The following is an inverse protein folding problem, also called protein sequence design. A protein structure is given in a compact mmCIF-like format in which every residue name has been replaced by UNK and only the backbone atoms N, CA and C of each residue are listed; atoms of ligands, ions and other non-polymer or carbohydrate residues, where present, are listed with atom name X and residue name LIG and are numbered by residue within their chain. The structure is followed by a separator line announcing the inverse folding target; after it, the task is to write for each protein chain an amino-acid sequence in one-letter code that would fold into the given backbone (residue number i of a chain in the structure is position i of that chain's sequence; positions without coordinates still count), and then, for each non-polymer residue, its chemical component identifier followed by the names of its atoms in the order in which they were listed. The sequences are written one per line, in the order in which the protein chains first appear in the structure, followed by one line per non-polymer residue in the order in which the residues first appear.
data_IF_774382273805
#
_entry.id   IF_774382273805
#
_cell.length_a   1.000
_cell.length_b   1.000
_cell.length_c   1.000
_cell.angle_alpha   90.00
_cell.angle_beta   90.00
_cell.angle_gamma   90.00
#
_symmetry.space_group_name_H-M   'P 1'
#
loop_
_entity.id
_entity.type
_entity.pdbx_description
1 polymer ?
#
# COMPACT_ATOMS: atom_id res chain seq x y z
N UNK A 1 35.98 0.93 -38.43
CA UNK A 1 35.46 1.21 -37.17
C UNK A 1 35.81 0.36 -36.19
N UNK A 2 37.27 0.24 -35.71
CA UNK A 2 37.75 -0.86 -34.97
C UNK A 2 37.40 -2.01 -33.85
N UNK A 3 37.26 -3.22 -33.86
CA UNK A 3 36.63 -4.09 -33.06
C UNK A 3 36.84 -3.31 -31.36
N UNK A 4 37.80 -2.91 -31.06
CA UNK A 4 38.01 -2.77 -29.70
C UNK A 4 36.47 -1.44 -29.54
N UNK A 5 36.56 -0.74 -30.40
CA UNK A 5 35.37 0.45 -29.96
C UNK A 5 34.75 0.18 -30.44
N UNK A 6 33.78 -1.83 -31.39
CA UNK A 6 32.76 -2.04 -30.68
C UNK A 6 32.31 -2.50 -29.81
N UNK A 7 32.89 -3.42 -29.12
CA UNK A 7 33.29 -4.07 -27.83
C UNK A 7 32.97 -3.14 -26.62
N UNK A 8 33.35 -1.61 -26.45
CA UNK A 8 33.36 -0.88 -25.53
C UNK A 8 31.73 0.02 -26.13
N UNK A 9 31.49 -0.01 -26.96
CA UNK A 9 30.07 0.82 -27.58
C UNK A 9 29.17 -0.28 -26.73
N UNK A 10 28.76 -1.97 -27.43
CA UNK A 10 28.36 -2.89 -26.28
C UNK A 10 28.39 -2.82 -25.56
N UNK A 11 29.52 -2.70 -25.03
CA UNK A 11 29.35 -3.03 -23.30
C UNK A 11 28.69 -1.41 -22.45
N UNK A 12 28.91 -0.37 -23.32
CA UNK A 12 28.52 1.10 -22.60
C UNK A 12 26.51 0.99 -23.30
N UNK A 13 26.05 0.51 -23.96
CA UNK A 13 24.76 -0.13 -24.03
C UNK A 13 23.88 -0.85 -23.32
N UNK A 14 24.56 -1.78 -22.46
CA UNK A 14 24.63 -3.11 -21.67
C UNK A 14 24.69 -2.29 -20.60
N UNK A 15 25.27 -1.65 -20.18
CA UNK A 15 25.32 -1.07 -19.17
C UNK A 15 24.04 0.07 -18.78
N UNK A 16 24.10 0.82 -19.77
CA UNK A 16 22.59 1.70 -19.90
C UNK A 16 21.58 1.53 -19.62
N UNK A 17 21.18 0.31 -20.51
CA UNK A 17 20.19 -0.95 -20.07
C UNK A 17 19.18 -1.21 -18.54
N UNK A 18 20.76 -1.73 -17.71
CA UNK A 18 20.46 -1.66 -16.45
C UNK A 18 19.92 -0.43 -15.65
N UNK A 19 20.20 0.73 -15.97
CA UNK A 19 20.30 1.87 -15.33
C UNK A 19 18.69 2.32 -14.97
N UNK A 20 17.90 1.70 -15.72
CA UNK A 20 16.44 1.70 -15.89
C UNK A 20 15.79 0.80 -15.22
N UNK A 21 15.81 0.91 -13.79
CA UNK A 21 14.58 0.05 -13.19
C UNK A 21 13.13 0.24 -13.73
N UNK A 22 12.31 -0.25 -14.04
CA UNK A 22 10.65 0.32 -14.18
C UNK A 22 10.72 0.15 -12.71
N UNK A 23 9.82 1.50 -12.61
CA UNK A 23 8.91 1.52 -11.40
C UNK A 23 7.86 0.82 -11.58
N UNK A 24 7.54 0.11 -9.77
CA UNK A 24 6.82 -0.96 -9.91
C UNK A 24 5.18 -0.42 -10.29
N UNK A 25 4.24 -0.50 -10.79
CA UNK A 25 3.31 -0.45 -11.46
C UNK A 25 2.35 0.62 -10.35
N UNK A 26 1.92 0.39 -9.18
CA UNK A 26 1.29 1.36 -8.24
C UNK A 26 1.96 2.76 -8.13
N UNK A 27 3.69 2.69 -8.26
CA UNK A 27 4.03 3.79 -8.31
C UNK A 27 3.71 4.69 -9.33
N UNK A 28 3.53 4.28 -10.55
CA UNK A 28 3.12 5.10 -11.64
C UNK A 28 1.71 6.18 -12.35
N UNK A 29 2.33 7.14 -11.91
CA UNK A 29 1.01 8.06 -12.51
C UNK A 29 -0.32 7.74 -12.47
N UNK A 30 -0.59 6.84 -13.61
CA UNK A 30 -1.68 5.93 -13.85
C UNK A 30 -1.00 4.72 -14.53
N UNK A 31 -1.97 3.34 -14.51
CA UNK A 31 -1.50 2.03 -15.57
C UNK A 31 -1.53 2.13 -16.88
N UNK A 32 -0.59 2.17 -17.28
CA UNK A 32 -0.84 2.02 -19.04
C UNK A 32 -0.97 0.79 -19.59
N UNK A 33 -1.18 -0.43 -18.81
CA UNK A 33 -1.27 -1.69 -19.57
C UNK A 33 -1.70 -2.28 -18.69
N UNK A 34 -2.76 -3.34 -19.61
CA UNK A 34 -3.18 -4.81 -18.98
C UNK A 34 -2.29 -4.99 -17.67
N UNK A 35 -0.83 -5.59 -17.88
CA UNK A 35 0.02 -5.97 -16.58
C UNK A 35 0.03 -4.72 -15.95
N UNK A 36 0.21 -3.64 -16.18
CA UNK A 36 0.11 -2.74 -14.72
C UNK A 36 -1.19 -3.29 -13.74
N UNK A 37 -2.46 -3.49 -14.67
CA UNK A 37 -3.35 -3.83 -13.26
C UNK A 37 -3.67 -4.23 -13.11
N UNK A 38 -2.89 -5.72 -13.19
CA UNK A 38 -2.68 -6.80 -12.91
C UNK A 38 -2.05 -7.02 -11.63
N UNK A 39 -0.83 -6.66 -11.79
CA UNK A 39 -0.17 -6.01 -10.58
C UNK A 39 -0.42 -4.91 -9.56
N UNK A 40 -1.01 -4.52 -9.95
CA UNK A 40 -1.48 -3.75 -8.87
C UNK A 40 -2.59 -4.31 -8.06
N UNK A 41 -3.28 -5.40 -8.80
CA UNK A 41 -4.71 -6.34 -8.21
C UNK A 41 -3.94 -7.15 -7.16
N UNK A 42 -2.27 -7.51 -7.93
CA UNK A 42 -1.81 -8.82 -6.85
C UNK A 42 -1.27 -8.27 -5.55
N UNK A 43 -0.48 -6.92 -5.64
CA UNK A 43 -0.17 -6.25 -4.52
C UNK A 43 -1.15 -6.20 -3.68
N UNK A 44 -2.48 -5.34 -4.13
CA UNK A 44 -3.39 -5.11 -3.52
C UNK A 44 -3.83 -6.25 -2.03
N UNK A 45 -4.14 -7.20 -3.43
CA UNK A 45 -4.58 -8.52 -2.49
C UNK A 45 -3.50 -9.38 -1.39
N UNK A 46 -2.26 -9.17 -1.65
CA UNK A 46 -0.97 -9.53 -1.20
C UNK A 46 -1.10 -8.74 0.26
N UNK A 47 -1.45 -7.59 0.24
CA UNK A 47 -0.84 -6.72 1.40
C UNK A 47 -2.48 -6.84 2.30
N UNK A 48 -3.62 -6.75 1.67
CA UNK A 48 -5.17 -6.95 2.16
C UNK A 48 -5.46 -7.84 3.43
N UNK A 49 -4.51 -9.13 3.75
CA UNK A 49 -4.54 -9.40 4.92
C UNK A 49 -3.80 -9.05 5.91
N UNK A 50 -2.64 -8.44 6.16
CA UNK A 50 -2.18 -7.67 7.35
C UNK A 50 -2.93 -6.08 7.72
N UNK A 51 -3.35 -5.59 6.41
CA UNK A 51 -4.40 -4.10 6.63
C UNK A 51 -5.73 -4.65 7.36
N UNK A 52 -6.46 -6.00 7.24
CA UNK A 52 -7.55 -6.42 7.48
C UNK A 52 -7.31 -6.85 9.23
N UNK A 53 -6.21 -7.17 9.26
CA UNK A 53 -5.79 -7.67 10.66
C UNK A 53 -5.63 -6.67 11.59
N UNK A 54 -5.01 -5.80 11.49
CA UNK A 54 -5.08 -3.98 11.48
C UNK A 54 -6.38 -2.94 11.52
N UNK A 55 -7.32 -3.37 11.06
CA UNK A 55 -8.58 -2.61 10.66
C UNK A 55 -9.45 -3.11 11.87
N UNK A 56 -9.99 -1.97 12.40
CA UNK A 56 -10.86 -2.00 13.44
C UNK A 56 -12.50 -1.09 12.93
N UNK A 57 -13.86 -1.91 13.23
CA UNK A 57 -14.66 -1.13 13.64
C UNK A 57 -14.64 -0.10 14.18
N UNK A 58 -15.51 1.05 14.81
CA UNK A 58 -15.39 2.17 15.63
C UNK A 58 -17.10 2.10 15.78
N UNK A 59 -17.97 1.41 16.80
CA UNK A 59 -19.31 2.11 17.18
C UNK A 59 -19.43 2.27 17.98
N UNK A 60 -20.28 4.08 17.89
CA UNK A 60 -20.75 4.96 18.95
C UNK A 60 -21.92 5.38 18.94
N UNK A 61 -22.88 4.22 19.40
CA UNK A 61 -24.64 4.70 19.43
C UNK A 61 -24.87 4.10 18.47
N UNK A 62 -25.64 5.15 18.01
CA UNK A 62 -26.11 4.89 16.19
C UNK A 62 -25.22 5.29 14.79
N UNK A 63 -24.10 5.83 15.07
CA UNK A 63 -22.96 5.63 14.38
C UNK A 63 -21.87 4.74 14.08
N UNK A 64 -21.36 4.69 12.87
CA UNK A 64 -19.70 3.59 12.83
C UNK A 64 -18.88 4.65 12.16
N UNK A 65 -17.63 3.97 12.37
CA UNK A 65 -16.66 3.99 11.30
C UNK A 65 -15.59 3.57 11.36
N UNK A 66 -14.49 3.58 10.81
CA UNK A 66 -13.39 3.00 10.85
C UNK A 66 -12.48 3.03 11.72
N UNK A 67 -11.27 2.03 12.53
CA UNK A 67 -9.48 2.80 12.47
C UNK A 67 -9.02 1.93 12.48
N UNK A 68 -7.37 1.92 12.63
CA UNK A 68 -6.36 1.23 12.52
C UNK A 68 -5.71 0.86 13.84
N UNK A 69 -5.18 -0.42 14.56
CA UNK A 69 -4.61 -0.12 15.78
C UNK A 69 -3.04 -0.01 15.19
N UNK A 70 -2.54 0.79 15.99
CA UNK A 70 -1.14 1.15 15.90
C UNK A 70 -0.03 0.57 16.79
N UNK A 71 -0.42 0.18 17.62
CA UNK A 71 0.79 -0.43 18.58
C UNK A 71 -0.03 -1.71 19.01
N UNK A 72 0.69 -2.32 20.30
CA UNK A 72 0.52 -3.59 20.79
C UNK A 72 -0.18 -3.81 21.76
N UNK A 73 -0.53 -2.35 22.74
CA UNK A 73 -1.11 -2.01 23.74
C UNK A 73 -2.48 -1.93 22.84
N UNK A 74 -2.82 -1.91 22.11
CA UNK A 74 -4.38 -1.37 21.40
C UNK A 74 -4.71 -0.05 21.31
N UNK A 75 -3.82 0.71 20.97
CA UNK A 75 -3.87 2.06 20.50
C UNK A 75 -4.86 2.30 19.17
N UNK A 76 -5.87 3.26 19.05
CA UNK A 76 -6.48 3.05 17.93
C UNK A 76 -6.75 4.17 17.30
N UNK A 77 -6.26 4.32 16.05
CA UNK A 77 -5.90 6.26 14.86
C UNK A 77 -7.28 5.91 14.30
N UNK A 78 -7.88 6.99 14.38
CA UNK A 78 -8.58 7.29 13.42
C UNK A 78 -9.20 8.66 13.16
N UNK A 79 -10.27 9.21 12.00
CA UNK A 79 -10.20 10.69 12.00
C UNK A 79 -11.43 11.01 12.99
N UNK A 80 -10.38 12.66 12.89
CA UNK A 80 -11.49 12.92 14.22
C UNK A 80 -12.29 13.64 14.02
N UNK A 81 -13.39 13.57 12.98
CA UNK A 81 -14.96 13.51 12.40
C UNK A 81 -15.23 12.16 12.64
N UNK A 82 -14.63 10.99 12.20
CA UNK A 82 -15.18 9.62 13.15
C UNK A 82 -15.18 9.83 14.72
N UNK A 83 -14.67 10.10 15.73
CA UNK A 83 -14.49 9.68 16.89
C UNK A 83 -15.32 11.13 17.21
N UNK A 84 -15.42 12.12 16.75
CA UNK A 84 -16.11 13.22 17.16
C UNK A 84 -15.38 13.67 18.74
N UNK A 85 -16.83 14.04 19.74
CA UNK A 85 -16.14 14.61 20.79
C UNK A 85 -15.34 13.74 21.68
N UNK A 86 -14.73 14.51 22.44
CA UNK A 86 -13.46 13.63 23.96
C UNK A 86 -14.41 13.29 24.97
N UNK A 87 -13.82 11.92 25.16
CA UNK A 87 -14.87 11.32 26.65
C UNK A 87 -15.86 10.18 26.22
N UNK A 88 -16.30 10.36 24.79
CA UNK A 88 -17.45 9.65 23.97
C UNK A 88 -16.69 7.98 24.36
N UNK A 89 -18.33 7.22 24.86
CA UNK A 89 -18.17 5.51 24.44
C UNK A 89 -17.76 5.34 23.36
N UNK A 90 -16.97 4.59 22.93
CA UNK A 90 -16.80 3.59 21.70
C UNK A 90 -16.37 2.40 21.59
N UNK A 91 -17.43 1.49 21.28
CA UNK A 91 -17.59 -0.21 21.14
C UNK A 91 -16.14 -0.42 20.28
N UNK A 92 -15.48 -0.58 19.89
CA UNK A 92 -14.08 -1.71 19.10
C UNK A 92 -14.65 -2.87 18.71
N UNK A 93 -14.70 -3.04 17.66
CA UNK A 93 -15.24 -4.67 17.10
C UNK A 93 -13.66 -4.92 16.06
N UNK A 94 -12.88 -6.03 16.12
CA UNK A 94 -11.71 -6.76 15.55
C UNK A 94 -12.40 -7.19 14.46
N UNK A 95 -11.67 -7.65 13.19
CA UNK A 95 -11.58 -8.53 12.54
C UNK A 95 -12.39 -9.92 12.45
N UNK A 96 -12.28 -10.54 13.79
CA UNK A 96 -12.71 -11.42 13.78
C UNK A 96 -14.12 -11.49 14.49
N UNK A 97 -14.64 -10.30 14.27
CA UNK A 97 -16.38 -10.29 14.98
C UNK A 97 -16.78 -9.54 16.44
N UNK A 98 -15.32 -9.54 17.06
CA UNK A 98 -14.95 -9.59 18.60
C UNK A 98 -15.10 -7.95 19.15
#
# INVERSE_FOLDING_TARGET
MNMRKIICLLSLLIFWQAAIADKPAWEKEAPESLSDLISIQKQVQKVLPRCMAATVTLQMGGSSGSGVVVNKEGLVLTAGHVSGRPGRAVKIILADGR
#
